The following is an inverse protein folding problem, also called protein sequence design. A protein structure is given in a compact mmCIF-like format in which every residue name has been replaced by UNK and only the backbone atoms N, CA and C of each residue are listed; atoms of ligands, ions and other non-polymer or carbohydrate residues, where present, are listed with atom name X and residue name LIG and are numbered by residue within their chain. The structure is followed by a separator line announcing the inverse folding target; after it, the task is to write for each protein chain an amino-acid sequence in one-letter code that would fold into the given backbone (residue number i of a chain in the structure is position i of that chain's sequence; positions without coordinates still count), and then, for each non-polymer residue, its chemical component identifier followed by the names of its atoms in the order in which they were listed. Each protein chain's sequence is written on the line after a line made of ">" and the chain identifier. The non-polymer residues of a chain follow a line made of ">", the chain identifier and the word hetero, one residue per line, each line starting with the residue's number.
data_IF_536966523111
#
_entry.id   IF_536966523111
#
_cell.length_a   1.000
_cell.length_b   1.000
_cell.length_c   1.000
_cell.angle_alpha   90.00
_cell.angle_beta   90.00
_cell.angle_gamma   90.00
#
_symmetry.space_group_name_H-M   'P 1'
#
loop_
_entity.id
_entity.type
_entity.pdbx_description
1 polymer ?
#
# COMPACT_ATOMS: atom_id res chain seq x y z
N UNK A 1 -30.39 47.48 -27.12
CA UNK A 1 -29.87 46.42 -26.33
C UNK A 1 -30.59 46.09 -25.67
N UNK A 2 -31.24 44.45 -26.15
CA UNK A 2 -31.57 43.68 -26.00
C UNK A 2 -30.82 42.75 -24.86
N UNK A 3 -30.35 42.81 -23.34
CA UNK A 3 -29.51 41.71 -22.86
C UNK A 3 -30.36 40.61 -22.93
N UNK A 4 -30.80 39.95 -23.84
CA UNK A 4 -31.07 38.38 -22.96
C UNK A 4 -30.35 37.61 -22.35
N UNK A 5 -30.52 37.62 -20.88
CA UNK A 5 -29.39 37.33 -20.25
C UNK A 5 -29.91 35.57 -19.85
N UNK A 6 -30.80 35.27 -20.76
CA UNK A 6 -31.11 33.58 -21.24
C UNK A 6 -31.41 33.29 -22.45
N UNK A 7 -30.71 32.38 -23.11
CA UNK A 7 -31.24 31.77 -24.17
C UNK A 7 -31.37 30.55 -23.90
N UNK A 8 -32.57 30.33 -24.66
CA UNK A 8 -32.88 28.85 -24.76
C UNK A 8 -33.37 27.86 -26.52
N UNK A 9 -32.59 26.75 -26.66
CA UNK A 9 -33.27 25.96 -28.09
C UNK A 9 -32.29 26.67 -28.92
N UNK A 10 -31.33 26.98 -29.13
CA UNK A 10 -30.30 27.34 -30.01
C UNK A 10 -28.98 25.85 -30.20
N UNK A 11 -28.49 25.97 -31.84
CA UNK A 11 -27.67 25.06 -32.18
C UNK A 11 -25.99 25.11 -31.85
N UNK A 12 -25.78 26.60 -31.98
CA UNK A 12 -24.53 26.86 -31.86
C UNK A 12 -24.60 28.22 -31.00
N UNK A 13 -23.87 28.52 -29.98
CA UNK A 13 -24.03 30.22 -29.35
C UNK A 13 -22.84 29.99 -28.70
N UNK A 14 -22.45 31.74 -29.22
CA UNK A 14 -21.00 32.00 -28.60
C UNK A 14 -21.72 33.46 -27.49
N UNK A 15 -20.83 33.45 -26.11
CA UNK A 15 -20.90 34.70 -25.48
C UNK A 15 -22.15 34.93 -24.68
N UNK A 16 -22.58 33.98 -23.72
CA UNK A 16 -23.53 34.50 -22.92
C UNK A 16 -23.85 34.43 -21.09
N UNK A 17 -24.33 34.89 -20.92
CA UNK A 17 -25.06 34.35 -19.08
C UNK A 17 -24.94 33.56 -18.76
N UNK A 18 -26.40 33.25 -19.52
CA UNK A 18 -27.55 31.57 -18.80
C UNK A 18 -27.57 30.94 -20.42
N UNK A 19 -27.63 29.61 -20.14
CA UNK A 19 -28.60 29.16 -21.34
C UNK A 19 -29.16 27.89 -20.68
N UNK A 20 -30.01 27.43 -21.08
CA UNK A 20 -30.78 26.11 -21.07
C UNK A 20 -31.10 25.49 -22.23
N UNK A 21 -30.29 24.62 -22.89
CA UNK A 21 -30.17 23.71 -24.08
C UNK A 21 -30.02 24.23 -24.95
N UNK A 22 -28.76 23.63 -25.68
CA UNK A 22 -28.10 23.63 -26.91
C UNK A 22 -26.96 22.77 -27.38
N UNK A 23 -26.57 22.55 -28.68
CA UNK A 23 -26.02 21.56 -29.06
C UNK A 23 -24.14 21.94 -28.42
N UNK A 24 -23.41 23.13 -29.02
CA UNK A 24 -21.99 23.06 -28.82
C UNK A 24 -22.69 24.90 -28.07
N UNK A 25 -21.48 25.01 -27.18
CA UNK A 25 -21.25 26.38 -26.44
C UNK A 25 -20.07 26.80 -26.12
N UNK A 26 -19.75 28.05 -26.81
CA UNK A 26 -18.02 28.97 -26.36
C UNK A 26 -18.38 29.80 -25.63
N UNK A 27 -17.60 30.08 -24.17
CA UNK A 27 -17.57 30.74 -23.58
C UNK A 27 -18.29 31.15 -22.81
N UNK A 28 -19.18 30.79 -21.64
CA UNK A 28 -20.14 31.06 -21.19
C UNK A 28 -20.03 31.12 -19.59
N UNK A 29 -20.66 31.71 -18.48
CA UNK A 29 -21.53 31.81 -17.15
C UNK A 29 -21.85 30.16 -16.63
N UNK A 30 -23.07 29.74 -16.87
CA UNK A 30 -23.76 28.49 -16.82
C UNK A 30 -24.49 28.29 -17.75
N UNK A 31 -24.33 27.20 -17.97
CA UNK A 31 -25.02 26.65 -18.98
C UNK A 31 -25.41 24.93 -18.13
N UNK A 32 -27.13 24.80 -18.57
CA UNK A 32 -27.53 23.35 -17.56
C UNK A 32 -27.82 22.10 -18.23
N UNK A 33 -27.72 22.28 -19.62
CA UNK A 33 -28.22 21.00 -20.61
C UNK A 33 -26.93 21.27 -21.89
N UNK A 34 -25.95 20.66 -22.37
CA UNK A 34 -25.34 20.74 -23.78
C UNK A 34 -24.81 19.43 -24.08
N UNK A 35 -24.33 19.39 -25.67
CA UNK A 35 -23.82 18.84 -25.72
C UNK A 35 -22.09 18.57 -25.62
N UNK A 36 -21.67 19.64 -26.39
CA UNK A 36 -19.98 20.19 -26.08
C UNK A 36 -19.69 21.69 -25.94
N UNK A 37 -19.14 21.85 -24.95
CA UNK A 37 -18.99 22.69 -24.61
C UNK A 37 -17.21 23.29 -23.97
N UNK A 38 -16.89 24.15 -24.67
CA UNK A 38 -15.62 25.40 -25.07
C UNK A 38 -15.42 26.35 -23.87
N UNK A 39 -15.54 26.03 -22.46
CA UNK A 39 -15.16 27.39 -21.29
C UNK A 39 -16.58 27.74 -20.83
N UNK A 40 -16.73 27.61 -19.50
CA UNK A 40 -17.76 27.86 -19.03
C UNK A 40 -17.60 27.80 -17.31
N UNK A 41 -18.20 28.35 -16.88
CA UNK A 41 -18.28 28.73 -14.88
C UNK A 41 -18.46 27.60 -14.54
N UNK A 42 -19.58 27.19 -14.87
CA UNK A 42 -20.89 26.18 -14.06
C UNK A 42 -21.23 25.38 -15.27
N UNK A 43 -21.62 23.98 -14.75
CA UNK A 43 -22.21 23.40 -15.98
C UNK A 43 -22.70 22.26 -15.09
N UNK A 44 -24.36 21.75 -15.48
CA UNK A 44 -24.72 20.99 -14.44
C UNK A 44 -24.84 19.52 -15.67
N UNK A 45 -25.31 19.34 -16.90
CA UNK A 45 -25.16 18.06 -17.88
C UNK A 45 -24.52 18.40 -19.00
N UNK A 46 -23.47 17.37 -19.63
CA UNK A 46 -23.23 17.71 -20.59
C UNK A 46 -22.43 15.91 -21.16
N UNK A 47 -22.12 15.91 -22.83
CA UNK A 47 -21.27 15.04 -22.93
C UNK A 47 -19.75 15.16 -22.73
N UNK A 48 -19.53 16.38 -23.08
CA UNK A 48 -17.88 16.74 -23.34
C UNK A 48 -17.81 18.00 -23.22
N UNK A 49 -16.75 18.21 -22.22
CA UNK A 49 -16.13 19.63 -21.53
C UNK A 49 -14.95 20.06 -21.80
N UNK A 50 -14.31 20.56 -22.37
CA UNK A 50 -13.09 21.82 -22.65
C UNK A 50 -13.22 22.79 -21.43
N UNK A 51 -12.56 22.66 -20.50
CA UNK A 51 -12.32 23.66 -19.54
C UNK A 51 -13.52 24.43 -19.09
N UNK A 52 -13.93 23.87 -17.30
CA UNK A 52 -14.80 24.61 -16.45
C UNK A 52 -14.03 24.80 -14.95
N UNK A 53 -15.01 25.61 -14.42
CA UNK A 53 -14.95 25.84 -13.04
C UNK A 53 -15.18 24.27 -12.28
N UNK A 54 -16.68 24.36 -12.43
CA UNK A 54 -17.41 23.63 -11.74
C UNK A 54 -18.52 22.86 -12.76
N UNK A 55 -18.39 21.46 -12.34
CA UNK A 55 -19.35 20.39 -13.47
C UNK A 55 -20.03 19.46 -12.41
N UNK A 56 -21.75 19.45 -12.45
CA UNK A 56 -21.74 18.25 -12.15
C UNK A 56 -21.69 16.72 -12.58
N UNK A 57 -22.15 16.80 -14.08
CA UNK A 57 -22.06 15.22 -14.44
C UNK A 57 -21.69 15.42 -15.81
N UNK A 58 -20.85 14.46 -16.06
CA UNK A 58 -20.82 14.35 -17.86
C UNK A 58 -19.95 13.39 -18.50
N UNK A 59 -19.98 12.64 -19.78
CA UNK A 59 -19.28 11.92 -20.21
C UNK A 59 -17.86 11.90 -19.74
N UNK A 60 -17.15 13.20 -20.36
CA UNK A 60 -15.39 13.32 -20.83
C UNK A 60 -15.52 14.89 -20.18
N UNK A 61 -14.39 15.10 -19.17
CA UNK A 61 -13.92 16.30 -19.14
C UNK A 61 -12.17 16.30 -19.87
N UNK A 62 -12.03 17.15 -20.12
CA UNK A 62 -10.35 17.82 -20.26
C UNK A 62 -10.43 19.40 -19.72
N UNK A 63 -9.67 18.92 -18.52
CA UNK A 63 -9.82 20.74 -17.48
C UNK A 63 -10.77 21.18 -16.66
N UNK A 64 -10.76 20.85 -15.10
CA UNK A 64 -11.73 21.41 -14.86
C UNK A 64 -10.92 21.46 -13.28
N UNK A 65 -11.96 22.93 -12.39
CA UNK A 65 -11.73 22.74 -11.06
C UNK A 65 -11.94 21.50 -10.18
N UNK A 66 -13.69 21.61 -10.15
CA UNK A 66 -14.07 20.94 -9.49
C UNK A 66 -15.28 19.75 -10.69
N UNK A 67 -15.30 18.40 -10.35
CA UNK A 67 -15.67 17.69 -10.92
C UNK A 67 -17.18 16.23 -9.81
N UNK A 68 -18.30 16.27 -10.28
CA UNK A 68 -19.30 16.04 -9.22
C UNK A 68 -19.87 14.28 -9.97
N UNK A 69 -19.19 13.77 -10.85
CA UNK A 69 -19.78 12.42 -11.54
C UNK A 69 -19.27 12.50 -13.03
N UNK A 70 -18.10 11.95 -13.62
CA UNK A 70 -18.01 11.64 -14.61
C UNK A 70 -17.49 10.18 -15.43
N UNK A 71 -17.56 9.44 -16.28
CA UNK A 71 -17.00 8.43 -17.10
C UNK A 71 -15.57 8.52 -17.24
N UNK A 72 -14.67 9.92 -17.73
CA UNK A 72 -13.39 10.10 -17.48
C UNK A 72 -12.99 12.06 -17.33
N UNK A 73 -12.09 12.08 -16.91
CA UNK A 73 -11.76 13.15 -16.31
C UNK A 73 -9.78 13.30 -17.01
N UNK A 74 -9.86 13.86 -17.55
CA UNK A 74 -8.20 14.69 -17.23
C UNK A 74 -8.18 15.87 -17.31
N UNK A 75 -6.78 16.16 -16.06
CA UNK A 75 -6.51 16.80 -15.54
C UNK A 75 -7.57 17.84 -14.47
N UNK A 76 -7.64 17.18 -13.20
CA UNK A 76 -8.50 18.12 -12.22
C UNK A 76 -8.15 18.37 -11.19
N UNK A 77 -8.58 19.43 -10.68
CA UNK A 77 -8.27 19.77 -8.74
C UNK A 77 -8.93 18.75 -8.12
N UNK A 78 -10.19 18.60 -7.90
CA UNK A 78 -11.01 17.96 -7.26
C UNK A 78 -12.33 16.99 -8.10
N UNK A 79 -12.09 15.62 -7.93
CA UNK A 79 -13.04 14.50 -8.15
C UNK A 79 -13.92 13.87 -7.44
N UNK A 80 -15.24 13.77 -7.48
CA UNK A 80 -15.84 12.94 -6.86
C UNK A 80 -16.27 12.22 -7.99
N UNK A 81 -16.32 10.95 -7.24
CA UNK A 81 -17.17 9.93 -8.66
C UNK A 81 -16.90 9.55 -10.11
N UNK A 82 -15.76 9.23 -9.84
CA UNK A 82 -15.52 8.78 -11.69
C UNK A 82 -15.33 7.93 -12.24
N UNK A 83 -15.06 6.70 -13.06
CA UNK A 83 -14.51 5.51 -13.91
C UNK A 83 -12.95 5.90 -13.94
N UNK A 84 -12.69 6.49 -14.56
CA UNK A 84 -11.23 7.04 -14.75
C UNK A 84 -10.78 8.08 -14.93
N UNK A 85 -9.91 8.40 -14.26
CA UNK A 85 -9.11 9.96 -13.75
C UNK A 85 -7.44 9.93 -14.13
N UNK A 86 -6.75 10.57 -14.89
CA UNK A 86 -5.55 11.07 -15.61
C UNK A 86 -5.67 12.30 -14.91
N UNK A 87 -4.43 12.16 -14.09
CA UNK A 87 -4.20 13.57 -13.30
C UNK A 87 -4.92 14.54 -12.38
N UNK A 88 -5.07 14.09 -10.95
CA UNK A 88 -5.75 15.09 -10.11
C UNK A 88 -4.89 15.50 -8.56
N UNK A 89 -4.99 16.73 -8.29
CA UNK A 89 -5.20 16.22 -6.77
C UNK A 89 -5.35 15.75 -5.53
N UNK A 90 -6.92 15.59 -5.88
CA UNK A 90 -7.74 14.94 -4.92
C UNK A 90 -8.98 14.24 -5.59
N UNK A 91 -8.94 13.01 -5.09
CA UNK A 91 -10.38 11.72 -5.54
C UNK A 91 -10.81 11.40 -4.71
N UNK A 92 -11.91 11.17 -4.66
CA UNK A 92 -13.32 11.01 -3.95
C UNK A 92 -14.23 9.68 -4.72
N UNK A 93 -13.71 8.69 -4.88
CA UNK A 93 -14.03 7.69 -5.12
C UNK A 93 -13.69 7.69 -7.26
N UNK A 94 -12.99 6.66 -7.50
CA UNK A 94 -12.86 6.28 -8.64
C UNK A 94 -12.83 4.46 -8.85
N UNK A 95 -12.51 4.38 -10.17
CA UNK A 95 -12.31 2.41 -10.71
C UNK A 95 -10.86 2.59 -10.85
N UNK A 96 -10.19 3.65 -11.91
CA UNK A 96 -8.93 3.72 -12.28
C UNK A 96 -8.01 4.97 -12.22
N UNK A 97 -7.31 5.23 -11.72
CA UNK A 97 -6.41 6.65 -10.83
C UNK A 97 -5.12 6.31 -11.55
N UNK A 98 -4.70 7.26 -12.47
CA UNK A 98 -3.23 7.74 -12.82
C UNK A 98 -3.02 9.42 -12.41
N UNK A 99 -1.79 9.10 -11.29
CA UNK A 99 -1.36 10.33 -11.08
C UNK A 99 -2.15 11.11 -10.38
N UNK A 100 -1.91 10.91 -8.78
CA UNK A 100 -2.31 11.85 -7.89
C UNK A 100 -1.74 12.16 -6.53
N UNK A 101 -1.84 13.31 -5.90
CA UNK A 101 -1.49 13.46 -4.53
C UNK A 101 -2.76 12.60 -3.39
N UNK A 102 -4.13 12.67 -3.41
CA UNK A 102 -4.75 12.11 -2.35
C UNK A 102 -6.13 10.92 -2.88
N UNK A 103 -5.53 9.86 -2.65
CA UNK A 103 -6.82 8.71 -3.07
C UNK A 103 -7.85 8.66 -1.78
N UNK A 104 -9.31 8.27 -1.81
CA UNK A 104 -9.97 7.83 -0.61
C UNK A 104 -10.09 6.47 -1.28
N UNK A 105 -10.53 6.62 -2.09
CA UNK A 105 -11.93 5.07 -2.85
C UNK A 105 -11.00 4.74 -4.25
N UNK A 106 -10.60 3.60 -4.14
CA UNK A 106 -10.48 3.60 -5.75
C UNK A 106 -10.33 1.54 -5.85
N UNK A 107 -10.12 1.36 -7.06
CA UNK A 107 -9.86 -0.28 -7.44
C UNK A 107 -8.38 -0.23 -7.82
N UNK A 108 -7.86 0.38 -8.57
CA UNK A 108 -6.73 0.60 -9.33
C UNK A 108 -5.67 2.15 -9.07
N UNK A 109 -4.87 2.28 -8.59
CA UNK A 109 -4.32 3.28 -8.46
C UNK A 109 -3.04 2.86 -8.95
N UNK A 110 -2.23 4.46 -10.21
CA UNK A 110 -0.66 4.41 -10.49
C UNK A 110 -0.41 5.43 -9.92
N UNK A 111 1.22 5.31 -8.94
CA UNK A 111 1.57 6.59 -8.89
C UNK A 111 0.47 8.09 -7.57
N UNK A 112 0.62 7.50 -6.68
CA UNK A 112 -0.13 8.58 -5.60
C UNK A 112 0.97 9.07 -4.57
N UNK A 113 0.95 9.95 -4.37
CA UNK A 113 1.20 10.49 -2.48
C UNK A 113 0.48 9.52 -1.23
N UNK A 114 -0.63 9.48 -1.25
CA UNK A 114 -1.55 9.10 -0.24
C UNK A 114 -2.86 8.10 -0.86
N UNK A 115 -2.98 7.14 -0.71
CA UNK A 115 -3.96 6.20 -0.57
C UNK A 115 -4.52 5.34 0.94
N UNK A 116 -5.83 6.42 0.88
CA UNK A 116 -6.91 5.19 2.32
C UNK A 116 -6.97 4.06 2.05
N UNK A 117 -8.25 3.39 0.84
CA UNK A 117 -8.88 2.35 0.39
C UNK A 117 -8.36 1.81 -0.83
N UNK A 118 -7.81 1.43 -1.35
CA UNK A 118 -7.64 0.29 -2.85
C UNK A 118 -7.32 -1.15 -2.94
N UNK A 119 -7.76 -1.35 -4.06
CA UNK A 119 -7.89 -3.34 -4.35
C UNK A 119 -6.21 -3.18 -4.70
N UNK A 120 -5.78 -2.43 -5.83
CA UNK A 120 -4.41 -2.69 -6.08
C UNK A 120 -4.11 -1.01 -5.88
N UNK A 121 -2.69 -1.19 -5.97
CA UNK A 121 -1.41 0.09 -5.44
C UNK A 121 -0.31 -0.22 -6.04
N UNK A 122 0.10 0.70 -7.39
CA UNK A 122 1.50 0.64 -7.72
C UNK A 122 2.03 1.91 -7.55
N UNK A 123 3.43 2.07 -6.90
CA UNK A 123 3.86 3.44 -6.95
C UNK A 123 3.43 4.16 -5.76
N UNK A 124 3.41 3.84 -4.53
CA UNK A 124 2.76 5.10 -3.46
C UNK A 124 3.55 5.67 -2.37
N UNK A 125 3.62 6.76 -1.95
CA UNK A 125 4.66 7.35 -0.50
C UNK A 125 3.49 6.76 0.58
N UNK A 126 2.19 6.53 1.07
CA UNK A 126 1.45 6.22 2.13
C UNK A 126 0.74 5.62 1.42
N UNK A 127 0.63 4.48 1.76
CA UNK A 127 -0.92 3.48 1.76
C UNK A 127 -1.75 2.62 3.00
N UNK A 128 -2.79 3.05 3.01
CA UNK A 128 -3.44 2.21 4.04
C UNK A 128 -4.82 1.27 3.04
N UNK A 129 -4.86 -0.05 3.94
CA UNK A 129 -6.15 -0.67 3.86
C UNK A 129 -6.21 -1.14 2.28
N UNK A 130 -4.71 -2.00 1.39
CA UNK A 130 -5.12 -2.39 0.42
C UNK A 130 -5.32 -3.83 0.56
N UNK A 131 -5.66 -4.49 -0.81
CA UNK A 131 -5.72 -6.02 -0.94
C UNK A 131 -4.09 -6.34 -1.25
N UNK A 132 -3.66 -5.48 -2.59
CA UNK A 132 -2.32 -5.49 -3.12
C UNK A 132 -1.30 -4.79 -3.26
N UNK A 133 -0.90 -3.99 -2.93
CA UNK A 133 0.68 -3.42 -2.70
C UNK A 133 2.38 -3.46 -3.27
N UNK A 134 2.51 -3.13 -4.15
CA UNK A 134 3.93 -3.01 -4.71
C UNK A 134 4.40 -1.57 -4.79
N UNK A 135 5.56 -1.35 -4.46
CA UNK A 135 6.61 -0.57 -4.37
C UNK A 135 6.08 0.83 -3.35
N UNK A 136 6.30 0.94 -2.16
CA UNK A 136 5.57 1.87 -1.79
C UNK A 136 6.56 2.36 -0.42
N UNK A 137 6.52 3.55 0.11
CA UNK A 137 7.51 3.88 1.39
C UNK A 137 6.68 3.15 2.33
N UNK A 138 5.51 3.74 3.00
CA UNK A 138 5.03 3.22 3.80
C UNK A 138 3.66 2.26 3.87
N UNK A 139 2.89 1.26 4.44
CA UNK A 139 2.40 0.38 4.24
C UNK A 139 1.60 -0.29 5.62
N UNK A 140 0.40 -0.01 5.70
CA UNK A 140 -0.60 -0.22 6.89
C UNK A 140 -2.21 -1.42 6.49
N UNK A 141 -2.14 -1.84 7.09
CA UNK A 141 -3.20 -3.23 7.13
C UNK A 141 -3.85 -3.39 5.77
N UNK A 142 -2.68 -4.12 4.91
CA UNK A 142 -2.86 -4.84 3.65
C UNK A 142 -2.71 -5.92 3.57
N UNK A 143 -3.09 -6.91 2.12
CA UNK A 143 -3.43 -8.45 2.38
C UNK A 143 -1.58 -8.29 1.85
N UNK A 144 -1.20 -8.08 1.37
CA UNK A 144 0.19 -8.33 0.16
C UNK A 144 0.87 -6.93 -0.07
N UNK A 145 1.81 -7.21 0.38
CA UNK A 145 2.96 -6.30 0.21
C UNK A 145 4.53 -6.64 -0.43
N UNK A 146 4.74 -6.25 -1.43
CA UNK A 146 5.87 -6.30 -2.58
C UNK A 146 7.03 -5.35 -2.36
N UNK A 147 7.46 -4.99 -2.08
CA UNK A 147 9.12 -3.88 -1.88
C UNK A 147 8.11 -2.52 -0.84
N UNK A 148 8.79 -2.57 0.23
CA UNK A 148 8.49 -1.27 1.09
C UNK A 148 9.54 -1.16 1.84
N UNK A 149 9.43 0.32 2.66
CA UNK A 149 10.38 0.65 3.92
C UNK A 149 9.54 0.19 4.81
N UNK A 150 8.55 0.49 5.15
CA UNK A 150 7.94 -0.13 6.54
C UNK A 150 6.72 -0.88 6.16
N UNK A 151 6.44 -1.57 7.11
CA UNK A 151 5.17 -2.27 6.51
C UNK A 151 4.42 -2.98 8.40
N UNK A 152 3.03 -2.38 8.27
CA UNK A 152 2.79 -2.98 9.67
C UNK A 152 0.97 -3.31 9.44
N UNK A 153 1.04 -4.66 10.08
CA UNK A 153 -0.44 -5.20 10.33
C UNK A 153 -1.21 -5.79 8.78
N UNK A 154 0.30 -6.56 7.99
CA UNK A 154 -0.18 -6.96 7.14
C UNK A 154 0.00 -8.41 6.55
N UNK A 155 -0.68 -9.19 5.79
CA UNK A 155 -0.68 -10.43 5.79
C UNK A 155 0.26 -11.40 5.35
N UNK A 156 1.10 -11.17 4.04
CA UNK A 156 2.37 -11.45 3.34
C UNK A 156 3.18 -10.72 3.22
N UNK A 157 4.30 -10.08 3.90
CA UNK A 157 5.36 -9.14 2.87
C UNK A 157 6.25 -9.62 2.82
N UNK A 158 7.22 -9.38 1.58
CA UNK A 158 8.38 -9.69 0.77
C UNK A 158 9.06 -7.92 0.54
N UNK A 159 10.29 -8.31 1.10
CA UNK A 159 11.33 -7.01 0.19
C UNK A 159 10.54 -5.79 1.28
N UNK A 160 11.11 -5.84 2.42
CA UNK A 160 10.84 -4.61 3.08
C UNK A 160 11.85 -4.40 4.09
N UNK A 161 12.50 -2.99 4.31
CA UNK A 161 13.63 -2.62 5.52
C UNK A 161 13.04 -3.20 6.80
N UNK A 162 11.55 -2.63 7.35
CA UNK A 162 10.78 -2.56 9.22
C UNK A 162 9.64 -3.77 8.60
N UNK A 163 8.75 -4.39 9.28
CA UNK A 163 8.01 -5.18 9.30
C UNK A 163 7.24 -5.78 10.34
N UNK A 164 6.30 -4.90 10.66
CA UNK A 164 5.55 -5.29 12.47
C UNK A 164 4.24 -6.03 12.40
N UNK A 165 3.62 -6.78 12.97
CA UNK A 165 2.77 -7.40 12.97
C UNK A 165 2.22 -8.23 11.74
N UNK A 166 2.71 -8.88 11.34
CA UNK A 166 2.89 -9.47 10.21
C UNK A 166 2.79 -11.26 10.07
N UNK A 167 1.81 -11.69 9.07
CA UNK A 167 1.87 -13.09 9.34
C UNK A 167 2.82 -13.79 8.51
N UNK A 168 3.10 -13.48 7.24
CA UNK A 168 4.32 -14.28 6.63
C UNK A 168 5.30 -12.70 6.16
N UNK A 169 7.00 -13.17 6.49
CA UNK A 169 7.61 -12.42 6.03
C UNK A 169 8.59 -12.84 4.93
N UNK A 170 9.23 -12.29 4.24
CA UNK A 170 10.07 -12.82 3.14
C UNK A 170 11.16 -11.73 2.89
N UNK A 171 12.28 -11.73 3.58
CA UNK A 171 13.50 -10.76 2.70
C UNK A 171 13.31 -9.26 3.40
N UNK A 172 13.53 -9.45 4.91
CA UNK A 172 13.34 -8.26 5.45
C UNK A 172 14.88 -7.88 6.51
N UNK A 173 15.17 -6.69 6.80
CA UNK A 173 16.33 -5.73 7.48
C UNK A 173 15.49 -6.23 9.12
N UNK A 174 14.38 -5.97 9.75
CA UNK A 174 13.82 -5.26 10.80
C UNK A 174 12.40 -6.48 10.96
N UNK A 175 12.68 -7.06 11.83
CA UNK A 175 11.07 -7.72 12.02
C UNK A 175 10.85 -8.23 13.31
N UNK A 176 8.99 -7.67 13.46
CA UNK A 176 8.79 -7.81 14.95
C UNK A 176 7.21 -8.30 15.15
N UNK A 177 6.87 -9.26 15.76
CA UNK A 177 5.53 -9.58 16.05
C UNK A 177 4.82 -10.38 15.03
N UNK A 178 5.94 -10.96 14.49
CA UNK A 178 5.30 -12.16 13.28
C UNK A 178 5.37 -13.55 13.77
N UNK A 179 4.16 -14.00 12.70
CA UNK A 179 4.29 -16.02 12.51
C UNK A 179 5.39 -16.38 11.89
N UNK A 180 5.80 -16.05 10.63
CA UNK A 180 6.72 -16.72 10.01
C UNK A 180 7.90 -15.86 9.37
N UNK A 181 8.73 -15.81 9.55
CA UNK A 181 10.17 -15.41 8.98
C UNK A 181 11.02 -15.64 8.26
N UNK A 182 11.09 -15.93 6.86
CA UNK A 182 12.15 -16.37 6.21
C UNK A 182 13.50 -16.36 6.02
N UNK A 183 13.53 -15.27 5.89
CA UNK A 183 14.99 -14.33 5.61
C UNK A 183 14.82 -12.81 6.24
N UNK A 184 15.82 -12.57 7.47
CA UNK A 184 16.21 -11.35 7.86
C UNK A 184 17.41 -11.30 8.79
N UNK A 185 17.73 -9.60 9.30
CA UNK A 185 19.12 -9.19 9.97
C UNK A 185 18.44 -9.57 11.23
N UNK A 186 17.19 -8.90 11.96
CA UNK A 186 16.93 -8.64 13.18
C UNK A 186 15.37 -8.94 13.46
N UNK A 187 15.24 -9.77 14.50
CA UNK A 187 13.85 -10.65 14.54
C UNK A 187 13.73 -10.37 15.91
N UNK A 188 12.29 -9.79 16.62
CA UNK A 188 11.92 -9.52 17.98
C UNK A 188 10.77 -10.52 18.23
N UNK A 189 10.05 -11.90 19.01
CA UNK A 189 9.09 -12.13 18.74
C UNK A 189 8.36 -12.51 18.09
N UNK A 190 8.55 -14.31 17.42
CA UNK A 190 8.47 -14.67 16.18
C UNK A 190 7.97 -16.40 16.35
N UNK A 191 7.20 -16.46 15.78
CA UNK A 191 6.69 -18.12 16.16
C UNK A 191 7.97 -19.15 15.60
N UNK A 192 8.53 -18.92 14.21
CA UNK A 192 8.92 -19.20 13.51
C UNK A 192 9.99 -18.63 12.64
N UNK A 193 11.13 -18.68 12.30
CA UNK A 193 12.20 -18.45 11.87
C UNK A 193 13.28 -19.06 10.81
N UNK A 194 13.33 -18.53 9.81
CA UNK A 194 14.66 -19.38 8.74
C UNK A 194 15.51 -18.43 8.77
N UNK A 195 16.80 -18.70 8.91
CA UNK A 195 17.82 -17.62 8.53
C UNK A 195 17.84 -16.48 9.36
N UNK A 196 18.38 -16.15 10.77
CA UNK A 196 18.69 -14.31 10.67
C UNK A 196 20.32 -14.42 11.39
N UNK A 197 20.34 -13.09 11.60
CA UNK A 197 21.63 -12.62 11.96
C UNK A 197 21.35 -12.95 13.83
N UNK A 198 20.39 -11.57 14.50
CA UNK A 198 20.20 -11.80 15.94
C UNK A 198 18.69 -12.15 15.76
N UNK A 199 18.22 -12.93 16.93
CA UNK A 199 17.36 -13.42 17.31
C UNK A 199 16.70 -13.03 18.57
N UNK A 200 15.30 -12.36 19.44
CA UNK A 200 15.07 -12.42 20.72
C UNK A 200 13.68 -12.61 20.57
N UNK A 201 13.56 -14.15 21.40
CA UNK A 201 12.04 -14.57 21.34
C UNK A 201 11.66 -15.30 20.16
N UNK A 202 11.68 -16.57 19.94
CA UNK A 202 10.81 -17.31 19.22
C UNK A 202 10.86 -18.98 19.97
N UNK A 203 9.76 -19.51 18.82
CA UNK A 203 9.19 -20.92 19.43
C UNK A 203 10.09 -21.59 18.21
N UNK A 204 10.38 -21.55 17.26
CA UNK A 204 11.02 -22.19 16.03
C UNK A 204 12.20 -21.84 15.07
N UNK A 205 13.51 -21.55 15.43
CA UNK A 205 14.40 -21.14 15.21
C UNK A 205 15.49 -22.29 13.84
N UNK A 206 15.81 -21.99 12.77
CA UNK A 206 16.77 -22.96 11.99
C UNK A 206 17.73 -22.12 11.23
N UNK A 207 18.76 -22.53 11.73
CA UNK A 207 20.14 -20.99 10.81
C UNK A 207 20.00 -19.82 11.39
N UNK A 208 20.45 -19.21 12.55
CA UNK A 208 20.65 -17.80 13.18
C UNK A 208 21.87 -17.90 13.99
N UNK A 209 22.53 -16.31 13.27
CA UNK A 209 24.15 -16.04 14.14
C UNK A 209 24.21 -16.30 15.65
N UNK A 210 22.89 -15.51 16.63
CA UNK A 210 23.03 -15.32 17.70
C UNK A 210 21.43 -15.51 18.05
N UNK A 211 21.20 -15.78 18.86
CA UNK A 211 19.13 -16.80 19.55
C UNK A 211 19.47 -16.48 21.26
N UNK A 212 18.65 -15.58 21.37
CA UNK A 212 18.06 -15.34 22.53
C UNK A 212 16.45 -15.64 22.98
N UNK A 213 16.40 -16.66 24.33
CA UNK A 213 15.22 -17.07 24.88
C UNK A 213 13.99 -17.84 23.25
N UNK A 214 14.72 -19.55 23.58
CA UNK A 214 13.61 -19.86 22.06
C UNK A 214 13.48 -21.12 22.24
N UNK A 215 12.45 -21.75 22.21
CA UNK A 215 11.89 -23.56 22.51
C UNK A 215 12.70 -24.51 22.01
N UNK A 216 12.92 -24.22 20.67
CA UNK A 216 14.16 -24.84 19.76
C UNK A 216 14.69 -24.14 18.61
N UNK A 217 16.13 -24.48 18.55
CA UNK A 217 16.76 -24.40 17.97
C UNK A 217 18.46 -25.00 17.06
N UNK A 218 17.70 -24.83 15.69
CA UNK A 218 18.64 -25.31 14.59
C UNK A 218 19.60 -24.62 13.96
N UNK A 219 20.94 -25.10 14.12
CA UNK A 219 22.18 -24.58 13.49
C UNK A 219 22.63 -23.45 13.56
N UNK A 220 22.83 -22.61 15.09
CA UNK A 220 23.68 -21.54 15.23
C UNK A 220 24.88 -21.51 15.99
N UNK A 221 25.28 -20.22 15.92
CA UNK A 221 26.77 -19.94 16.93
C UNK A 221 26.56 -19.49 17.94
N UNK A 222 25.38 -18.58 18.36
CA UNK A 222 25.08 -18.62 19.78
C UNK A 222 24.25 -18.56 20.69
N UNK A 223 23.88 -19.01 21.38
CA UNK A 223 22.54 -19.62 21.59
C UNK A 223 22.64 -19.43 23.59
N UNK A 224 21.27 -18.35 23.75
CA UNK A 224 21.05 -17.91 25.11
C UNK A 224 19.92 -18.77 25.41
N UNK A 225 19.81 -19.47 26.75
CA UNK A 225 18.46 -19.42 27.45
C UNK A 225 17.03 -20.27 26.62
N UNK A 226 17.62 -21.36 25.52
CA UNK A 226 16.59 -21.93 25.14
C UNK A 226 16.57 -24.02 26.06
N UNK A 227 15.50 -24.32 25.21
CA UNK A 227 15.32 -25.71 25.77
C UNK A 227 15.66 -26.82 25.12
N UNK A 228 15.70 -26.77 23.74
CA UNK A 228 16.33 -27.48 23.16
C UNK A 228 17.45 -27.18 21.60
N UNK A 229 18.78 -27.65 21.43
CA UNK A 229 19.61 -26.87 20.76
C UNK A 229 19.89 -27.90 19.98
N UNK A 230 20.18 -27.78 18.78
CA UNK A 230 20.99 -28.94 17.73
C UNK A 230 22.16 -28.29 16.94
N UNK A 231 23.10 -28.29 16.54
CA UNK A 231 24.44 -28.28 16.08
C UNK A 231 24.49 -26.53 16.38
N UNK A 232 24.93 -26.26 17.43
CA UNK A 232 25.46 -25.31 18.29
C UNK A 232 26.78 -24.76 18.78
N UNK A 233 27.90 -24.04 18.17
CA UNK A 233 29.04 -23.81 18.35
C UNK A 233 29.50 -23.46 19.96
N UNK A 234 28.48 -22.69 20.18
CA UNK A 234 28.67 -21.83 21.96
C UNK A 234 27.08 -21.90 22.54
N UNK A 235 27.24 -22.62 23.40
CA UNK A 235 26.17 -22.30 24.71
C UNK A 235 26.28 -21.43 25.92
N UNK A 236 25.82 -20.43 26.13
CA UNK A 236 25.55 -19.69 27.28
C UNK A 236 24.95 -20.03 28.68
N UNK A 237 25.49 -20.56 29.50
CA UNK A 237 24.77 -21.40 30.85
C UNK A 237 23.93 -20.78 31.38
N UNK A 238 22.56 -20.79 31.32
CA UNK A 238 21.45 -21.03 32.36
C UNK A 238 20.61 -21.86 32.69
N UNK A 239 20.74 -23.12 32.12
CA UNK A 239 19.39 -24.76 32.32
C UNK A 239 20.38 -26.23 31.34
N UNK A 240 21.05 -26.19 31.86
CA UNK A 240 21.74 -27.50 31.43
C UNK A 240 21.41 -28.39 32.76
N UNK A 241 20.33 -28.53 33.00
CA UNK A 241 19.47 -29.40 33.98
C UNK A 241 19.07 -30.72 33.80
N UNK A 242 18.46 -30.88 32.52
CA UNK A 242 17.53 -32.26 32.48
C UNK A 242 18.38 -33.17 31.68
N UNK A 243 20.00 -33.02 31.28
CA UNK A 243 20.69 -33.99 30.68
C UNK A 243 22.38 -33.89 31.67
N UNK A 244 22.07 -33.52 32.61
CA UNK A 244 23.20 -33.74 33.30
C UNK A 244 24.88 -33.70 33.17
N UNK A 245 25.33 -32.47 32.19
CA UNK A 245 26.73 -32.60 31.77
C UNK A 245 26.61 -31.33 32.16
N UNK A 246 28.10 -31.22 32.64
CA UNK A 246 28.81 -30.04 33.82
C UNK A 246 29.66 -29.15 33.36
N UNK A 247 30.31 -29.35 31.71
CA UNK A 247 31.30 -28.04 30.82
C UNK A 247 30.88 -28.25 29.34
N UNK A 248 31.21 -27.28 28.87
CA UNK A 248 31.33 -27.42 27.36
C UNK A 248 32.26 -27.95 26.75
N UNK A 249 33.42 -28.60 27.32
CA UNK A 249 34.10 -29.89 26.91
C UNK A 249 33.48 -31.30 26.34
N UNK A 250 32.64 -31.36 27.66
CA UNK A 250 31.42 -32.84 27.57
C UNK A 250 30.92 -33.04 26.08
N UNK A 251 30.35 -31.68 25.75
CA UNK A 251 29.63 -31.67 24.18
C UNK A 251 30.03 -32.14 22.93
N UNK A 252 31.52 -31.84 23.46
CA UNK A 252 32.41 -32.55 22.28
C UNK A 252 32.93 -33.48 22.69
N UNK A 253 32.74 -34.24 23.49
CA UNK A 253 33.38 -35.59 23.48
C UNK A 253 32.09 -36.17 22.44
N UNK A 254 30.66 -36.17 23.41
CA UNK A 254 29.96 -36.95 22.72
C UNK A 254 29.38 -37.21 21.24
N UNK A 255 29.86 -36.34 20.39
CA UNK A 255 29.88 -35.88 19.16
C UNK A 255 30.70 -36.78 17.96
N UNK A 256 32.01 -37.58 18.52
CA UNK A 256 33.16 -37.87 17.84
C UNK A 256 32.83 -39.67 18.65
N UNK A 257 31.94 -39.94 19.27
CA UNK A 257 31.82 -41.98 19.48
C UNK A 257 31.11 -42.80 18.45
N UNK A 258 31.83 -42.95 17.69
CA UNK A 258 30.99 -44.11 16.45
C UNK A 258 30.12 -44.98 17.56
N UNK A 259 28.81 -45.12 17.07
CA UNK A 259 27.77 -45.93 17.54
C UNK A 259 28.72 -47.46 17.24
N UNK A 260 28.76 -47.84 18.64
CA UNK A 260 28.84 -49.59 18.34
C UNK A 260 28.17 -50.10 19.67
N UNK A 261 27.10 -51.07 19.35
CA UNK A 261 26.27 -51.47 19.66
C UNK A 261 24.92 -50.88 20.08
#
# INVERSE_FOLDING_TARGET
>A
MCKCSVVCGCSVVCEFLVMCECSVVCECSVVCECSVVCGCSVMCECSVVCECLVMCKCSVVCGCSVVCGCSVVCECSVVCECSVVCGCSVVCGCSVMCECSVVCECSVVCECSVVCVCSVVCGCSVVCGCSVVCGCSVVCGCSVVCGCSVACGCSVVCGCSVVCECSVVCECSDVCECSVVCVCSVVCECSVVCECSVLCGCSVVCGCSVVCGCSVVCGCSVVCECSVVCECSVVCEYLLIDLGLNSCEEVKLWLLKPLIL
#
